data_IF_120430356126
#
_entry.id   IF_120430356126
#
_cell.length_a   1.000
_cell.length_b   1.000
_cell.length_c   1.000
_cell.angle_alpha   90.00
_cell.angle_beta   90.00
_cell.angle_gamma   90.00
#
_symmetry.space_group_name_H-M   'P 1'
#
loop_
_entity.id
_entity.type
_entity.pdbx_description
1 polymer ?
#
# COMPACT_ATOMS: atom_id res chain seq x y z
N UNK A 1 19.48 34.75 -8.02
CA UNK A 1 18.08 34.54 -8.33
C UNK A 1 18.25 33.14 -7.31
N UNK A 2 17.05 32.34 -6.26
CA UNK A 2 16.79 31.32 -5.55
C UNK A 2 17.48 30.14 -6.90
N UNK A 3 18.14 29.35 -6.46
CA UNK A 3 18.49 27.80 -7.46
C UNK A 3 16.80 27.12 -7.69
N UNK A 4 16.31 26.70 -8.62
CA UNK A 4 14.94 25.74 -8.97
C UNK A 4 15.11 24.32 -8.00
N UNK A 5 14.13 25.02 -7.18
CA UNK A 5 13.76 23.39 -5.81
C UNK A 5 13.43 22.34 -6.53
N UNK A 6 14.02 21.32 -6.04
CA UNK A 6 13.34 19.80 -5.58
C UNK A 6 13.20 19.98 -4.10
N UNK A 7 11.24 19.04 -4.02
CA UNK A 7 11.65 18.75 -2.51
C UNK A 7 11.13 17.38 -2.58
N UNK A 8 11.23 16.73 -1.55
CA UNK A 8 11.88 15.61 -1.16
C UNK A 8 10.56 14.75 0.12
N UNK A 9 9.83 14.57 -0.18
CA UNK A 9 8.61 14.64 1.22
C UNK A 9 8.32 13.14 2.02
N UNK A 10 9.03 12.49 0.71
CA UNK A 10 8.80 10.93 1.44
C UNK A 10 9.63 10.34 2.27
N UNK A 11 9.49 10.12 3.60
CA UNK A 11 10.11 9.88 4.60
C UNK A 11 11.32 8.84 4.40
N UNK A 12 10.50 8.20 3.95
CA UNK A 12 11.80 6.90 3.69
C UNK A 12 12.53 7.43 2.56
N UNK A 13 12.70 7.89 1.30
CA UNK A 13 13.75 8.31 0.42
C UNK A 13 14.32 9.55 1.17
N UNK A 14 14.06 10.55 2.06
CA UNK A 14 14.63 11.10 2.82
C UNK A 14 16.22 10.83 3.74
N UNK A 15 15.97 9.31 4.24
CA UNK A 15 17.13 8.14 4.53
C UNK A 15 17.77 8.25 3.66
N UNK A 16 17.41 8.05 2.33
CA UNK A 16 18.50 7.64 1.39
C UNK A 16 18.88 8.49 0.63
N UNK A 17 18.00 9.94 0.71
CA UNK A 17 18.57 11.39 -0.15
C UNK A 17 20.19 11.60 0.51
N UNK A 18 20.82 11.04 1.33
CA UNK A 18 22.31 11.56 1.67
C UNK A 18 23.11 11.10 0.03
N UNK A 19 22.89 10.03 -0.71
CA UNK A 19 23.29 9.00 -1.20
C UNK A 19 22.79 9.90 -2.51
N UNK A 20 21.48 10.09 -3.27
CA UNK A 20 21.32 10.71 -4.20
C UNK A 20 21.28 12.49 -4.11
N UNK A 21 21.74 13.25 -3.56
CA UNK A 21 21.37 14.71 -3.17
C UNK A 21 22.60 14.99 -4.34
N UNK A 22 23.79 14.91 -4.14
CA UNK A 22 25.09 15.53 -5.34
C UNK A 22 24.15 15.12 -6.63
N UNK A 23 23.98 14.49 -7.03
CA UNK A 23 23.48 14.13 -8.22
C UNK A 23 22.68 15.19 -8.85
N UNK A 24 21.27 15.64 -7.50
CA UNK A 24 20.09 16.66 -8.25
C UNK A 24 21.40 17.91 -8.08
N UNK A 25 22.27 18.05 -7.08
CA UNK A 25 22.53 19.79 -6.80
C UNK A 25 24.21 19.43 -8.18
N UNK A 26 23.95 18.82 -8.58
CA UNK A 26 25.04 18.78 -9.65
C UNK A 26 24.19 19.24 -11.01
N UNK A 27 22.89 19.13 -11.09
CA UNK A 27 22.19 19.50 -12.00
C UNK A 27 21.64 21.03 -11.92
N UNK A 28 21.74 21.82 -10.88
CA UNK A 28 21.92 23.01 -10.46
C UNK A 28 20.97 23.33 -9.68
N UNK A 29 20.21 22.77 -9.27
CA UNK A 29 18.97 22.38 -8.36
C UNK A 29 19.22 22.33 -6.92
N UNK A 30 18.69 22.68 -6.10
CA UNK A 30 18.25 23.00 -4.51
C UNK A 30 17.25 22.06 -4.21
N UNK A 31 17.98 21.14 -2.86
CA UNK A 31 17.39 19.90 -2.79
C UNK A 31 16.80 20.33 -1.54
N UNK A 32 15.32 20.35 -0.97
CA UNK A 32 15.14 20.42 0.24
C UNK A 32 14.26 18.94 1.17
N UNK A 33 14.24 18.47 2.57
CA UNK A 33 13.56 17.39 3.23
C UNK A 33 12.91 18.24 3.75
N UNK A 34 11.80 18.35 4.08
CA UNK A 34 11.12 18.92 5.69
C UNK A 34 10.82 17.98 5.79
N UNK A 35 11.05 17.95 7.44
CA UNK A 35 10.37 17.17 8.39
C UNK A 35 8.86 17.23 8.71
N UNK A 36 8.32 15.60 8.63
CA UNK A 36 7.23 15.36 8.41
C UNK A 36 6.24 15.85 10.21
N UNK A 37 7.01 15.33 10.67
CA UNK A 37 7.08 16.06 12.50
C UNK A 37 6.39 15.01 12.76
N UNK A 38 6.18 14.23 12.59
CA UNK A 38 6.08 12.89 13.27
C UNK A 38 4.22 12.45 12.22
N UNK A 39 4.26 13.46 11.67
CA UNK A 39 2.87 13.09 10.60
C UNK A 39 3.16 11.56 9.20
N UNK A 40 2.09 11.08 8.55
CA UNK A 40 2.39 10.39 7.84
C UNK A 40 2.51 11.16 6.38
N UNK A 41 1.91 12.33 5.98
CA UNK A 41 1.62 12.97 4.69
C UNK A 41 1.71 14.61 4.97
N UNK A 42 2.30 15.27 4.25
CA UNK A 42 2.07 16.64 4.32
C UNK A 42 0.90 17.01 3.32
N UNK A 43 0.08 17.90 3.97
CA UNK A 43 -1.04 18.63 3.36
C UNK A 43 -0.72 19.31 2.25
N UNK A 44 -1.66 20.28 0.83
CA UNK A 44 -1.50 20.76 0.06
C UNK A 44 -0.92 22.08 0.44
N UNK A 45 -1.53 22.42 1.85
CA UNK A 45 -1.08 23.28 2.35
C UNK A 45 0.53 23.66 2.45
N UNK A 46 0.77 22.21 3.51
CA UNK A 46 2.28 22.51 3.82
C UNK A 46 3.38 22.53 2.88
N UNK A 47 2.70 22.21 1.90
CA UNK A 47 3.69 22.08 0.66
C UNK A 47 3.91 23.15 -0.20
N UNK A 48 2.66 24.08 -0.22
CA UNK A 48 2.71 25.35 -0.79
C UNK A 48 3.41 26.44 0.21
N UNK A 49 4.17 26.53 0.83
CA UNK A 49 5.03 26.59 1.87
C UNK A 49 6.60 27.21 1.21
N UNK A 50 6.90 25.85 0.15
CA UNK A 50 7.88 26.19 -1.14
C UNK A 50 7.74 26.57 -2.01
N UNK A 51 6.47 27.04 -2.91
CA UNK A 51 5.74 26.75 -4.39
C UNK A 51 6.98 28.00 -4.83
N UNK A 52 7.38 29.38 -3.93
CA UNK A 52 8.15 30.03 -4.66
C UNK A 52 9.11 30.08 -5.73
N UNK A 53 10.07 28.77 -5.74
CA UNK A 53 10.99 28.31 -6.65
C UNK A 53 10.98 26.72 -6.91
N UNK A 54 9.67 26.19 -6.60
CA UNK A 54 9.22 24.58 -6.45
C UNK A 54 9.13 24.26 -7.68
N UNK A 55 10.40 23.50 -8.09
CA UNK A 55 10.08 23.13 -10.00
C UNK A 55 9.91 21.47 -9.94
N UNK A 56 10.11 20.67 -9.35
CA UNK A 56 9.87 19.33 -8.81
C UNK A 56 9.67 18.62 -7.53
N UNK A 57 8.86 17.69 -7.26
CA UNK A 57 9.10 17.00 -5.80
C UNK A 57 8.95 15.60 -6.10
N UNK A 58 9.64 14.88 -4.66
CA UNK A 58 9.56 13.13 -5.03
C UNK A 58 8.83 13.50 -3.95
N UNK A 59 7.43 13.18 -4.44
CA UNK A 59 6.46 12.99 -2.49
C UNK A 59 6.19 11.77 -2.53
N UNK A 60 5.60 11.39 -1.28
CA UNK A 60 5.08 10.40 -0.59
C UNK A 60 3.93 9.91 -0.48
N UNK A 61 3.45 10.01 0.50
CA UNK A 61 1.62 9.75 0.56
C UNK A 61 0.81 11.16 0.78
N UNK A 62 1.80 12.11 0.35
CA UNK A 62 0.89 13.78 0.24
C UNK A 62 0.09 13.91 -0.19
N UNK A 63 -0.80 14.88 -0.27
CA UNK A 63 -2.14 15.41 -0.58
C UNK A 63 -1.84 16.32 -1.79
N UNK A 64 -1.70 15.82 -2.80
CA UNK A 64 -1.28 16.41 -4.10
C UNK A 64 -2.26 16.96 -5.23
N UNK A 65 -3.34 17.38 -4.22
CA UNK A 65 -4.94 17.88 -4.78
C UNK A 65 -4.93 19.21 -5.73
N UNK A 66 -6.39 19.66 -6.31
CA UNK A 66 -6.02 20.55 -7.19
C UNK A 66 -5.41 22.20 -6.35
N UNK A 67 -5.88 22.09 -5.11
CA UNK A 67 -4.81 23.48 -4.28
C UNK A 67 -3.63 23.22 -4.68
N UNK A 68 -2.81 22.23 -4.54
CA UNK A 68 -1.60 21.97 -4.51
C UNK A 68 -1.13 22.18 -5.99
N UNK A 69 -1.78 21.65 -7.13
CA UNK A 69 -1.47 22.22 -8.24
C UNK A 69 -1.77 23.94 -8.74
N UNK A 70 -2.35 24.67 -8.28
CA UNK A 70 -3.36 25.52 -8.41
C UNK A 70 -2.19 26.87 -7.84
N UNK A 71 -1.57 26.08 -6.52
CA UNK A 71 -0.28 26.84 -5.89
C UNK A 71 0.79 27.02 -6.26
N UNK A 72 1.13 25.28 -6.61
CA UNK A 72 2.76 25.24 -7.15
C UNK A 72 2.93 25.71 -8.60
N UNK A 73 2.85 26.90 -9.26
CA UNK A 73 2.96 27.97 -10.62
C UNK A 73 3.97 27.33 -11.04
N UNK A 74 4.99 26.96 -10.66
CA UNK A 74 6.65 26.85 -11.60
C UNK A 74 7.07 25.29 -11.06
N UNK A 75 5.95 24.27 -10.76
CA UNK A 75 6.15 22.56 -10.57
C UNK A 75 6.16 22.49 -12.29
N UNK A 76 6.97 21.05 -12.23
CA UNK A 76 7.02 20.26 -13.70
C UNK A 76 7.26 19.50 -13.84
N UNK A 77 7.44 18.73 -12.50
CA UNK A 77 7.38 17.29 -12.73
C UNK A 77 6.96 16.76 -10.83
N UNK A 78 6.26 15.56 -11.00
CA UNK A 78 6.19 15.10 -9.79
C UNK A 78 6.58 13.50 -10.00
N UNK A 79 7.37 13.46 -8.73
CA UNK A 79 7.50 11.48 -8.72
C UNK A 79 6.98 11.90 -8.08
N UNK A 80 6.21 10.37 -7.46
CA UNK A 80 5.36 9.66 -6.66
C UNK A 80 6.58 8.40 -6.02
N UNK A 81 7.16 8.18 -5.08
CA UNK A 81 7.56 7.20 -4.29
C UNK A 81 7.00 6.11 -3.93
N UNK A 82 6.89 5.05 -4.72
CA UNK A 82 6.01 3.76 -4.93
C UNK A 82 5.00 3.70 -5.91
N UNK A 83 4.12 3.06 -5.74
CA UNK A 83 3.07 2.47 -6.78
C UNK A 83 1.90 2.96 -6.72
N UNK A 84 1.42 3.90 -5.35
CA UNK A 84 -0.14 4.50 -5.51
C UNK A 84 0.08 6.08 -5.91
N UNK A 85 -1.09 6.32 -6.83
CA UNK A 85 -1.71 7.45 -7.30
C UNK A 85 -3.21 7.71 -6.79
N UNK A 86 -3.54 7.54 -6.03
CA UNK A 86 -4.83 7.72 -5.50
C UNK A 86 -4.83 9.09 -4.75
N UNK A 87 -3.85 9.76 -4.39
CA UNK A 87 -3.59 11.20 -3.88
C UNK A 87 -3.31 12.05 -4.71
N UNK A 88 -3.04 11.97 -6.25
CA UNK A 88 -2.76 13.11 -6.73
C UNK A 88 -3.78 13.38 -7.69
N UNK A 89 -4.42 14.67 -8.02
CA UNK A 89 -5.35 14.97 -8.62
C UNK A 89 -4.67 14.89 -10.17
N UNK A 90 -5.33 13.96 -11.00
CA UNK A 90 -4.53 14.02 -12.36
C UNK A 90 -5.17 14.88 -13.62
N UNK A 91 -6.38 15.28 -13.28
CA UNK A 91 -6.44 16.40 -13.76
C UNK A 91 -5.78 17.80 -14.03
N UNK A 92 -5.87 18.46 -12.55
CA UNK A 92 -5.37 19.29 -12.47
C UNK A 92 -4.03 19.18 -12.67
N UNK A 93 -2.71 18.58 -12.54
CA UNK A 93 -1.80 18.65 -12.98
C UNK A 93 -1.44 18.53 -14.50
N UNK A 94 -2.49 18.14 -15.51
CA UNK A 94 -2.48 17.98 -16.80
C UNK A 94 -2.86 19.39 -16.88
N UNK A 95 -3.85 20.05 -16.64
CA UNK A 95 -4.47 21.79 -16.77
C UNK A 95 -2.63 22.21 -16.86
N UNK A 96 -2.22 22.11 -14.92
CA UNK A 96 -0.61 22.89 -15.08
C UNK A 96 0.04 22.21 -15.75
N UNK A 97 0.18 21.41 -16.74
CA UNK A 97 1.50 21.00 -17.23
C UNK A 97 2.50 20.56 -17.09
N UNK A 98 1.61 19.31 -15.87
CA UNK A 98 2.58 18.73 -14.83
C UNK A 98 2.85 17.48 -15.65
N UNK A 99 4.58 16.55 -15.36
CA UNK A 99 4.10 15.52 -15.77
C UNK A 99 4.16 14.93 -14.43
N UNK A 100 3.40 13.72 -14.34
CA UNK A 100 3.56 12.89 -12.97
C UNK A 100 3.75 11.62 -13.34
N UNK A 101 4.65 11.23 -12.74
CA UNK A 101 5.47 9.53 -12.88
C UNK A 101 5.29 8.66 -11.34
N UNK A 102 5.31 7.57 -11.72
CA UNK A 102 5.24 6.58 -9.74
C UNK A 102 6.54 5.66 -10.44
N UNK A 103 6.54 5.23 -9.35
CA UNK A 103 8.06 3.85 -8.95
C UNK A 103 7.34 2.38 -9.39
N UNK A 104 6.58 2.44 -10.74
CA UNK A 104 6.26 0.90 -10.55
C UNK A 104 6.99 -0.84 -10.65
N UNK A 105 6.87 -1.50 -10.20
CA UNK A 105 7.25 -2.58 -9.51
C UNK A 105 8.28 -3.30 -8.48
N UNK A 106 8.08 -1.58 -7.86
CA UNK A 106 9.77 -1.61 -6.87
C UNK A 106 8.92 -2.32 -5.38
N UNK A 107 7.52 -2.67 -5.01
CA UNK A 107 7.32 -3.44 -3.61
C UNK A 107 6.64 -5.00 -4.29
N UNK A 108 6.74 -5.34 -5.27
CA UNK A 108 6.66 -6.87 -5.44
C UNK A 108 6.78 -7.64 -4.93
N UNK A 109 8.02 -7.91 -3.96
CA UNK A 109 8.27 -8.80 -3.05
C UNK A 109 8.08 -8.83 -1.69
N UNK A 110 8.38 -7.44 -1.37
CA UNK A 110 8.40 -6.92 -0.06
C UNK A 110 6.44 -6.89 0.45
N UNK A 111 5.86 -6.38 -0.08
CA UNK A 111 4.82 -6.39 -0.14
C UNK A 111 3.98 -7.97 0.52
N UNK A 112 4.18 -8.66 -0.51
CA UNK A 112 3.89 -10.38 -0.85
C UNK A 112 4.41 -11.05 0.18
N UNK A 113 5.56 -10.62 1.10
CA UNK A 113 6.35 -11.31 2.47
C UNK A 113 5.55 -10.86 3.48
N UNK A 114 5.47 -9.38 3.40
CA UNK A 114 4.30 -9.02 4.52
C UNK A 114 2.53 -9.85 4.65
N UNK A 115 2.39 -10.11 3.27
CA UNK A 115 1.03 -10.51 3.17
C UNK A 115 1.01 -11.96 4.01
N UNK A 116 1.86 -12.93 3.55
CA UNK A 116 2.60 -14.10 4.12
C UNK A 116 2.51 -13.92 5.67
N UNK A 117 3.54 -12.78 6.14
CA UNK A 117 3.76 -12.38 7.41
C UNK A 117 2.39 -12.31 8.27
N UNK A 118 1.76 -11.73 7.76
CA UNK A 118 0.18 -11.49 8.04
C UNK A 118 -0.79 -12.71 8.25
N UNK A 119 -0.81 -13.40 7.10
CA UNK A 119 -1.58 -14.73 7.15
C UNK A 119 -1.10 -15.97 8.48
N UNK A 120 -0.19 -15.54 8.19
CA UNK A 120 0.94 -16.76 9.55
C UNK A 120 0.21 -16.29 10.34
N UNK A 121 0.72 -15.02 10.91
CA UNK A 121 0.16 -14.39 12.39
C UNK A 121 -0.74 -14.62 12.81
N UNK A 122 -2.16 -14.45 11.55
CA UNK A 122 -3.42 -14.31 12.04
C UNK A 122 -3.51 -16.09 12.48
N UNK A 123 -2.99 -17.31 11.52
CA UNK A 123 -3.86 -18.40 12.35
C UNK A 123 -2.43 -19.39 12.87
N UNK A 124 -1.69 -18.54 13.32
CA UNK A 124 -0.68 -19.36 14.43
C UNK A 124 -0.63 -18.72 15.80
N UNK A 125 -1.34 -17.36 15.83
CA UNK A 125 -0.93 -15.90 16.77
C UNK A 125 0.54 -16.13 17.71
N UNK A 126 1.13 -15.91 16.63
CA UNK A 126 2.43 -15.75 17.06
C UNK A 126 2.83 -14.54 17.78
N UNK A 127 2.23 -13.33 17.40
CA UNK A 127 2.14 -12.29 18.73
C UNK A 127 1.79 -12.35 19.72
N UNK A 128 0.65 -12.97 20.16
CA UNK A 128 0.19 -13.01 21.03
C UNK A 128 1.00 -14.26 21.78
N UNK A 129 1.38 -15.50 21.15
CA UNK A 129 2.28 -16.19 21.79
C UNK A 129 3.34 -16.09 22.36
N UNK A 130 3.98 -14.87 21.78
CA UNK A 130 5.70 -14.15 22.07
C UNK A 130 4.76 -13.27 23.15
N UNK A 131 3.91 -12.51 23.22
CA UNK A 131 3.55 -12.01 24.27
C UNK A 131 2.95 -12.54 26.05
N UNK A 132 2.50 -13.80 25.78
CA UNK A 132 2.23 -14.23 26.86
C UNK A 132 3.33 -15.09 27.55
N UNK A 133 4.62 -15.78 26.44
CA UNK A 133 5.14 -16.03 26.85
C UNK A 133 6.17 -15.11 28.05
N UNK A 134 6.42 -14.12 27.66
CA UNK A 134 6.95 -12.62 27.97
C UNK A 134 6.21 -12.29 29.68
N UNK A 135 4.63 -12.61 30.03
CA UNK A 135 4.33 -12.45 30.96
C UNK A 135 4.92 -14.07 31.74
N UNK A 136 5.18 -14.72 31.68
CA UNK A 136 5.20 -16.02 31.91
C UNK A 136 4.61 -17.41 32.03
N UNK A 137 3.33 -17.09 31.17
CA UNK A 137 2.56 -17.69 30.39
C UNK A 137 2.92 -18.77 29.25
N UNK A 138 2.06 -20.21 29.57
CA UNK A 138 2.95 -21.18 28.07
C UNK A 138 1.60 -21.76 27.18
N UNK A 139 0.96 -21.04 26.34
CA UNK A 139 0.04 -21.29 25.87
C UNK A 139 -0.03 -22.21 24.86
N UNK A 140 -0.70 -23.24 24.64
CA UNK A 140 -0.80 -24.29 23.36
C UNK A 140 -2.01 -23.99 22.34
N UNK A 141 -1.61 -22.75 21.28
CA UNK A 141 -3.05 -22.54 20.66
C UNK A 141 -2.93 -23.65 19.91
N UNK A 142 -4.11 -23.87 19.15
CA UNK A 142 -4.25 -24.90 17.89
C UNK A 142 -4.24 -23.73 17.06
N UNK A 143 -3.69 -23.81 15.56
CA UNK A 143 -3.27 -23.12 14.54
C UNK A 143 -3.68 -24.12 13.52
N UNK A 144 -3.78 -22.81 12.15
CA UNK A 144 -3.96 -23.66 10.91
C UNK A 144 -3.16 -23.56 9.94
N UNK A 145 -3.46 -24.99 9.61
CA UNK A 145 -2.12 -25.77 8.14
C UNK A 145 -2.90 -24.31 6.81
N UNK A 146 -1.34 -24.17 6.22
CA UNK A 146 -1.80 -23.45 4.82
C UNK A 146 -1.99 -24.55 3.59
N UNK A 147 -0.98 -25.17 3.84
CA UNK A 147 -1.08 -26.30 2.63
C UNK A 147 -2.45 -27.00 2.27
N UNK A 148 -2.83 -26.96 1.11
CA UNK A 148 -4.00 -27.56 0.89
C UNK A 148 -5.56 -26.33 0.80
N UNK A 149 -4.86 -25.32 1.41
CA UNK A 149 -6.19 -24.34 1.91
C UNK A 149 -6.35 -23.46 0.27
N UNK A 150 -7.14 -23.12 -0.01
CA UNK A 150 -7.38 -21.53 -1.12
C UNK A 150 -7.19 -20.81 -0.76
N UNK A 151 -6.07 -19.76 -1.57
CA UNK A 151 -5.43 -18.23 -1.86
C UNK A 151 -6.51 -17.64 -2.59
N UNK A 152 -7.19 -16.95 -2.65
CA UNK A 152 -7.64 -16.06 -3.52
C UNK A 152 -7.32 -14.73 -3.62
N UNK A 153 -6.50 -13.76 -4.61
CA UNK A 153 -6.21 -13.16 -4.57
C UNK A 153 -6.72 -12.15 -5.84
N UNK A 154 -6.89 -10.64 -5.03
CA UNK A 154 -7.74 -9.93 -5.81
C UNK A 154 -7.15 -8.75 -6.53
N UNK A 155 -6.49 -8.67 -7.26
CA UNK A 155 -5.67 -8.13 -8.44
C UNK A 155 -4.15 -8.60 -8.77
N UNK A 156 -4.35 -8.75 -9.91
CA UNK A 156 -3.30 -9.81 -10.65
C UNK A 156 -1.78 -8.85 -11.01
N UNK A 157 -1.84 -7.91 -10.46
CA UNK A 157 -0.57 -6.99 -10.83
C UNK A 157 0.98 -7.44 -10.07
N UNK A 158 2.04 -6.67 -10.20
CA UNK A 158 3.18 -7.27 -9.49
C UNK A 158 2.88 -7.65 -8.21
N UNK A 159 2.33 -6.90 -7.54
CA UNK A 159 2.24 -7.46 -6.46
C UNK A 159 1.49 -8.95 -5.99
N UNK A 160 0.28 -9.28 -6.54
CA UNK A 160 -0.62 -10.08 -6.82
C UNK A 160 0.52 -11.16 -7.24
N UNK A 161 0.85 -10.72 -8.08
CA UNK A 161 1.80 -12.36 -8.83
C UNK A 161 3.13 -12.65 -8.20
N UNK A 162 3.25 -12.05 -7.24
CA UNK A 162 4.57 -12.45 -6.17
C UNK A 162 3.78 -12.66 -4.79
N UNK A 163 2.48 -12.48 -4.24
CA UNK A 163 1.89 -13.45 -3.18
C UNK A 163 1.24 -14.61 -3.84
N UNK A 164 0.85 -14.60 -5.12
CA UNK A 164 0.40 -16.13 -5.81
C UNK A 164 1.46 -17.13 -5.80
N UNK A 165 2.58 -16.56 -6.26
CA UNK A 165 4.01 -17.42 -6.19
C UNK A 165 4.11 -18.15 -4.80
N UNK A 166 4.44 -17.27 -3.62
CA UNK A 166 4.16 -17.44 -2.60
C UNK A 166 3.42 -18.39 -1.84
N UNK A 167 1.86 -18.34 -2.40
CA UNK A 167 0.92 -19.40 -2.27
C UNK A 167 1.30 -20.38 -2.37
N UNK A 168 1.77 -20.80 -3.94
CA UNK A 168 2.01 -21.92 -4.51
C UNK A 168 3.09 -22.79 -3.76
N UNK A 169 4.37 -22.17 -3.47
CA UNK A 169 5.54 -22.17 -2.75
C UNK A 169 5.03 -22.72 -0.72
N UNK A 170 3.62 -22.53 -0.52
CA UNK A 170 3.14 -22.63 0.87
C UNK A 170 2.23 -24.27 0.32
N UNK A 171 1.83 -25.23 -0.39
CA UNK A 171 1.51 -25.68 -1.16
C UNK A 171 -0.32 -25.06 -1.11
N UNK A 172 -0.56 -24.36 -1.11
CA UNK A 172 -1.43 -23.78 -1.45
C UNK A 172 -2.49 -23.94 -3.13
N UNK A 173 -3.80 -23.79 -3.17
CA UNK A 173 -4.71 -24.02 -4.40
C UNK A 173 -4.78 -22.38 -4.51
N UNK A 174 -4.49 -21.74 -5.86
CA UNK A 174 -4.24 -20.37 -6.18
C UNK A 174 -4.93 -20.13 -7.15
N UNK A 175 -5.89 -19.33 -6.55
CA UNK A 175 -7.17 -18.90 -7.76
C UNK A 175 -6.90 -16.84 -7.93
N UNK A 176 -7.37 -16.22 -8.34
CA UNK A 176 -7.10 -14.65 -8.79
C UNK A 176 -8.21 -14.18 -9.39
N UNK A 177 -8.72 -12.50 -9.56
CA UNK A 177 -9.26 -11.81 -10.26
C UNK A 177 -8.70 -10.85 -10.19
N UNK A 178 -8.40 -10.20 -11.75
CA UNK A 178 -8.36 -9.51 -12.07
C UNK A 178 -8.62 -8.73 -13.54
N UNK A 179 -9.73 -7.82 -13.53
CA UNK A 179 -10.48 -7.51 -15.03
C UNK A 179 -9.76 -7.10 -16.32
N UNK A 180 -8.51 -6.66 -15.74
CA UNK A 180 -7.75 -6.71 -17.20
C UNK A 180 -6.08 -7.26 -17.00
N UNK A 181 -6.26 -8.69 -16.52
CA UNK A 181 -5.33 -9.68 -16.50
C UNK A 181 -5.90 -10.62 -17.61
N UNK A 182 -5.68 -10.99 -18.87
CA UNK A 182 -6.28 -12.23 -19.23
C UNK A 182 -5.81 -13.68 -19.05
N UNK A 183 -6.50 -14.56 -19.15
CA UNK A 183 -6.55 -16.11 -17.89
C UNK A 183 -4.98 -16.91 -19.06
N UNK A 184 -4.91 -16.18 -20.07
CA UNK A 184 -3.78 -17.26 -20.50
C UNK A 184 -2.56 -16.61 -20.36
N UNK A 185 -2.02 -15.32 -20.16
CA UNK A 185 -1.13 -14.35 -19.58
C UNK A 185 -1.33 -14.94 -18.07
N UNK A 186 -2.00 -15.46 -16.94
CA UNK A 186 -1.71 -15.75 -15.67
C UNK A 186 -1.45 -16.83 -15.40
N UNK A 187 -0.45 -16.50 -14.46
CA UNK A 187 -0.06 -17.95 -13.88
C UNK A 187 -0.66 -18.53 -12.78
N UNK A 188 -1.82 -18.33 -12.85
CA UNK A 188 -2.84 -18.64 -11.82
C UNK A 188 -4.50 -18.92 -12.38
N UNK A 189 -5.16 -19.91 -11.94
CA UNK A 189 -6.68 -19.89 -12.17
C UNK A 189 -7.19 -18.77 -11.98
N UNK A 190 -7.48 -18.12 -12.90
CA UNK A 190 -8.72 -16.67 -13.37
C UNK A 190 -9.86 -17.12 -13.11
N UNK A 191 -10.60 -16.02 -11.91
CA UNK A 191 -11.83 -16.46 -11.95
C UNK A 191 -12.85 -14.94 -11.25
N UNK A 192 -14.09 -15.19 -12.00
CA UNK A 192 -14.73 -13.91 -10.91
C UNK A 192 -14.69 -13.52 -9.36
N UNK A 193 -15.53 -12.57 -9.14
CA UNK A 193 -14.69 -11.96 -7.88
C UNK A 193 -15.77 -12.34 -6.98
N UNK A 194 -16.77 -13.05 -7.05
CA UNK A 194 -17.79 -13.48 -6.68
C UNK A 194 -17.34 -15.07 -6.04
N UNK A 195 -16.75 -15.42 -6.90
CA UNK A 195 -16.49 -17.28 -6.98
C UNK A 195 -15.26 -17.23 -6.11
N UNK A 196 -14.12 -16.29 -6.57
CA UNK A 196 -13.27 -16.13 -5.45
C UNK A 196 -13.64 -16.12 -3.92
N UNK A 197 -14.35 -14.96 -3.78
CA UNK A 197 -14.90 -14.88 -2.42
C UNK A 197 -16.01 -15.87 -1.50
N UNK A 198 -16.23 -16.52 -2.31
CA UNK A 198 -17.15 -17.75 -1.79
C UNK A 198 -16.52 -19.14 -1.71
N UNK A 199 -15.15 -19.34 -2.06
CA UNK A 199 -14.35 -20.49 -2.16
C UNK A 199 -12.66 -20.44 -1.50
N UNK A 200 -12.48 -18.53 -1.24
CA UNK A 200 -11.45 -18.75 -0.71
C UNK A 200 -11.14 -19.13 1.17
N UNK A 201 -10.68 -19.42 1.71
CA UNK A 201 -10.22 -19.42 3.15
C UNK A 201 -9.15 -18.05 3.18
N UNK A 202 -8.55 -18.10 2.25
CA UNK A 202 -7.72 -16.75 2.14
C UNK A 202 -8.24 -15.95 1.19
N UNK A 203 -8.01 -14.75 1.26
CA UNK A 203 -8.58 -13.63 0.25
C UNK A 203 -7.10 -12.45 0.88
N UNK A 204 -6.54 -12.21 -0.19
CA UNK A 204 -5.44 -10.97 -0.55
C UNK A 204 -6.15 -9.87 -0.94
N UNK A 205 -5.74 -8.64 -1.18
CA UNK A 205 -6.30 -7.60 -1.51
C UNK A 205 -5.00 -6.60 -2.11
N UNK A 206 -4.80 -6.66 -3.26
CA UNK A 206 -3.83 -6.47 -3.67
C UNK A 206 -4.04 -5.52 -5.59
N UNK A 207 -5.19 -5.04 -5.31
CA UNK A 207 -5.63 -3.99 -6.57
C UNK A 207 -5.73 -2.46 -5.90
N UNK A 208 -5.42 -1.71 -7.01
CA UNK A 208 -5.48 -0.33 -6.65
C UNK A 208 -6.84 0.07 -6.31
N UNK A 209 -6.37 1.57 -5.86
CA UNK A 209 -7.87 2.43 -5.55
C UNK A 209 -8.42 2.96 -6.79
N UNK A 210 -9.67 2.54 -7.44
CA UNK A 210 -10.34 3.43 -8.49
C UNK A 210 -11.92 3.26 -8.34
N UNK A 211 -12.39 4.20 -9.06
CA UNK A 211 -13.69 4.49 -9.03
C UNK A 211 -14.99 2.92 -8.50
N UNK A 212 -14.07 1.83 -9.56
CA UNK A 212 -14.33 0.48 -9.62
C UNK A 212 -14.01 0.18 -8.38
N UNK A 213 -12.75 0.13 -7.66
CA UNK A 213 -12.87 -0.69 -6.63
C UNK A 213 -13.06 -0.25 -4.90
N UNK A 214 -13.49 1.34 -5.28
CA UNK A 214 -13.94 1.81 -4.03
C UNK A 214 -14.92 1.26 -3.11
N UNK A 215 -15.16 1.23 -2.04
CA UNK A 215 -15.63 0.05 -1.24
C UNK A 215 -16.32 -1.53 -2.03
N UNK A 216 -15.08 -1.83 -2.79
CA UNK A 216 -14.95 -3.35 -3.36
C UNK A 216 -15.68 -4.17 -2.62
N UNK A 217 -15.05 -4.19 -1.32
CA UNK A 217 -15.19 -5.65 0.19
C UNK A 217 -16.27 -4.66 0.91
N UNK A 218 -17.75 -5.02 0.53
CA UNK A 218 -18.59 -4.22 1.72
C UNK A 218 -20.11 -5.50 1.91
N UNK A 219 -21.30 -5.11 2.78
CA UNK A 219 -21.49 -6.38 3.00
C UNK A 219 -22.26 -7.25 2.73
N UNK A 220 -22.67 -6.84 1.01
CA UNK A 220 -22.95 -8.26 0.21
C UNK A 220 -21.84 -8.97 0.16
N UNK A 221 -20.35 -8.50 -0.55
CA UNK A 221 -19.42 -8.82 -0.58
C UNK A 221 -19.15 -10.04 0.61
N UNK A 222 -18.90 -9.60 1.93
CA UNK A 222 -18.91 -10.08 2.96
C UNK A 222 -19.88 -11.45 3.30
N UNK A 223 -20.79 -11.30 2.91
CA UNK A 223 -22.15 -12.21 2.73
C UNK A 223 -21.66 -13.51 2.22
N UNK A 224 -20.73 -13.48 1.15
CA UNK A 224 -20.38 -14.63 0.30
C UNK A 224 -18.89 -15.65 0.39
N UNK A 225 -17.97 -14.94 2.01
CA UNK A 225 -17.20 -15.21 2.22
C UNK A 225 -17.91 -16.55 3.31
N UNK A 226 -16.72 -17.50 3.13
CA UNK A 226 -16.73 -19.13 4.55
C UNK A 226 -16.31 -18.08 6.00
N UNK A 227 -17.47 -18.68 6.67
CA UNK A 227 -17.43 -17.82 8.23
C UNK A 227 -16.01 -18.09 8.89
N UNK A 228 -15.44 -19.27 7.68
CA UNK A 228 -13.71 -20.01 8.54
C UNK A 228 -12.32 -18.96 7.70
N UNK A 229 -13.40 -17.88 6.80
CA UNK A 229 -11.88 -17.43 5.96
C UNK A 229 -11.63 -15.96 6.68
N UNK A 230 -9.87 -15.82 6.16
CA UNK A 230 -9.19 -14.32 6.74
C UNK A 230 -8.98 -13.74 5.45
N UNK A 231 -9.14 -12.16 5.57
CA UNK A 231 -9.01 -11.28 4.78
C UNK A 231 -7.36 -10.62 5.30
N UNK A 232 -6.59 -10.10 3.93
CA UNK A 232 -5.74 -9.81 3.97
C UNK A 232 -5.96 -8.15 3.91
N UNK A 233 -6.01 -7.43 4.28
CA UNK A 233 -5.78 -5.82 2.89
C UNK A 233 -3.97 -5.64 3.21
N UNK A 234 -3.70 -5.53 2.09
CA UNK A 234 -2.29 -4.93 1.67
C UNK A 234 -2.31 -4.35 0.31
N UNK A 235 -3.81 -3.54 -0.28
CA UNK A 235 -4.17 -2.57 -0.87
C UNK A 235 -4.12 -1.18 -0.43
N UNK A 236 -5.02 -0.94 -0.38
CA UNK A 236 -5.83 0.74 -0.05
C UNK A 236 -6.70 0.05 1.15
N UNK A 237 -7.06 1.38 1.69
CA UNK A 237 -8.16 0.97 2.90
C UNK A 237 -9.23 1.11 2.28
N UNK A 238 -9.92 2.13 1.86
CA UNK A 238 -11.29 2.67 0.96
C UNK A 238 -11.25 1.12 0.24
N UNK A 239 -10.25 0.11 0.08
CA UNK A 239 -10.99 -0.74 -1.18
C UNK A 239 -12.03 -1.60 -0.20
N UNK A 240 -11.90 -1.63 1.30
CA UNK A 240 -12.91 -2.47 2.11
C UNK A 240 -13.47 -1.03 3.01
N UNK A 241 -15.27 -1.40 2.72
CA UNK A 241 -15.96 -0.40 3.93
C UNK A 241 -15.79 -1.20 5.11
N UNK A 242 -15.25 -0.09 6.12
CA UNK A 242 -14.61 -0.82 7.31
C UNK A 242 -15.32 -1.10 8.46
N UNK A 243 -16.81 -0.18 7.98
CA UNK A 243 -17.87 -0.56 8.85
C UNK A 243 -18.22 -1.54 9.24
N UNK A 244 -18.60 -2.47 7.50
CA UNK A 244 -19.28 -3.45 7.23
C UNK A 244 -18.34 -4.73 7.66
N UNK A 245 -16.86 -4.20 7.46
CA UNK A 245 -15.39 -5.25 8.30
C UNK A 245 -16.00 -5.19 9.12
N UNK A 246 -16.12 -4.63 10.25
CA UNK A 246 -16.13 -4.27 11.57
C UNK A 246 -17.08 -5.75 11.93
N UNK A 247 -18.52 -5.39 11.35
CA UNK A 247 -19.75 -6.01 11.56
C UNK A 247 -19.47 -7.18 11.39
N UNK A 248 -18.96 -7.58 10.31
CA UNK A 248 -18.82 -9.35 9.82
C UNK A 248 -17.56 -9.68 10.40
N UNK A 249 -16.27 -9.36 11.17
CA UNK A 249 -15.55 -9.82 12.09
C UNK A 249 -16.37 -10.00 13.53
N UNK A 250 -16.99 -8.77 13.99
CA UNK A 250 -17.90 -8.88 15.22
C UNK A 250 -18.67 -10.26 15.41
N UNK A 251 -19.43 -10.25 13.93
CA UNK A 251 -20.47 -11.04 13.84
C UNK A 251 -19.90 -12.66 13.73
N UNK A 252 -18.78 -12.81 13.87
CA UNK A 252 -18.11 -14.23 13.15
C UNK A 252 -18.45 -14.81 11.93
N UNK A 253 -18.69 -14.12 11.00
CA UNK A 253 -19.09 -13.74 9.45
C UNK A 253 -17.83 -14.43 8.74
N UNK A 254 -16.52 -13.70 8.95
CA UNK A 254 -15.39 -13.59 9.05
C UNK A 254 -14.35 -14.26 9.95
N UNK A 255 -13.22 -14.90 9.92
CA UNK A 255 -12.62 -15.30 11.33
C UNK A 255 -12.18 -14.43 11.71
N UNK A 256 -11.00 -13.57 10.53
CA UNK A 256 -10.05 -12.42 11.31
C UNK A 256 -9.50 -12.00 9.93
N UNK A 257 -9.17 -10.64 10.05
CA UNK A 257 -8.65 -9.89 9.20
C UNK A 257 -6.92 -9.01 9.27
N UNK A 258 -6.48 -8.94 8.73
CA UNK A 258 -5.61 -8.30 8.83
C UNK A 258 -5.27 -6.98 7.89
N UNK A 259 -4.91 -6.10 8.65
CA UNK A 259 -5.28 -4.79 7.63
C UNK A 259 -3.51 -3.99 7.61
N UNK A 260 -3.11 -4.17 6.68
CA UNK A 260 -1.94 -3.20 6.83
C UNK A 260 -2.13 -1.35 6.50
N UNK A 261 -3.36 -1.09 5.24
CA UNK A 261 -4.13 0.02 5.31
C UNK A 261 -5.39 0.10 5.92
N UNK A 262 -5.56 1.66 5.90
CA UNK A 262 -6.63 1.76 6.42
C UNK A 262 -8.05 2.89 6.03
N UNK A 263 -9.36 3.37 6.16
CA UNK A 263 -9.63 4.18 5.35
C UNK A 263 -9.37 5.39 5.85
N UNK A 264 -8.83 5.94 6.99
CA UNK A 264 -8.25 6.86 7.87
C UNK A 264 -7.03 6.58 8.56
N UNK A 265 -5.88 7.12 8.14
CA UNK A 265 -4.29 6.76 8.80
C UNK A 265 -3.76 8.05 8.69
N UNK A 266 -3.56 8.13 10.32
CA UNK A 266 -3.40 6.83 11.19
C UNK A 266 -4.27 6.52 11.47
N UNK A 267 -4.72 5.19 12.14
CA UNK A 267 -5.91 4.37 12.35
C UNK A 267 -6.30 5.25 13.62
N UNK A 268 -7.62 5.47 13.65
CA UNK A 268 -7.76 6.93 14.66
C UNK A 268 -7.76 5.78 16.06
N UNK A 269 -8.14 6.65 17.24
CA UNK A 269 -8.11 5.49 18.72
C UNK A 269 -9.01 5.18 19.20
N UNK A 270 -10.01 5.99 18.45
CA UNK A 270 -11.60 5.50 18.57
C UNK A 270 -11.92 4.26 17.99
N UNK A 271 -11.03 4.11 16.27
CA UNK A 271 -11.40 2.60 15.98
C UNK A 271 -11.83 1.19 16.49
N UNK A 272 -13.27 0.58 16.11
CA UNK A 272 -13.21 -0.84 16.35
C UNK A 272 -11.89 -1.44 16.38
N UNK A 273 -11.92 -1.26 15.28
CA UNK A 273 -10.66 -2.60 14.69
C UNK A 273 -9.26 -2.28 15.73
N UNK A 274 -9.29 -1.83 16.66
CA UNK A 274 -7.87 -1.58 17.53
C UNK A 274 -8.42 -3.09 19.36
N UNK A 275 -9.85 -2.90 18.96
CA UNK A 275 -10.29 -3.98 20.36
C UNK A 275 -11.06 -5.20 19.81
N UNK A 276 -10.56 -5.42 18.21
CA UNK A 276 -11.25 -7.11 17.64
C UNK A 276 -9.86 -7.63 18.26
N UNK A 277 -10.39 -9.06 18.44
CA UNK A 277 -9.11 -9.81 19.13
C UNK A 277 -8.90 -10.86 17.60
N UNK A 278 -9.56 -10.68 16.97
CA UNK A 278 -9.11 -11.69 15.74
C UNK A 278 -8.98 -10.82 14.42
N UNK A 279 -8.59 -9.47 14.66
CA UNK A 279 -7.77 -8.52 13.53
C UNK A 279 -6.15 -8.04 14.39
N UNK A 280 -5.51 -7.65 13.22
CA UNK A 280 -3.71 -7.84 13.17
C UNK A 280 -3.87 -6.76 12.10
N UNK A 281 -2.89 -5.54 13.08
CA UNK A 281 -3.17 -4.39 12.34
C UNK A 281 -1.81 -3.79 12.21
N UNK A 282 -0.90 -3.52 10.82
CA UNK A 282 -0.17 -2.59 10.50
C UNK A 282 -0.49 -1.10 10.18
N UNK A 283 0.79 -1.00 9.86
CA UNK A 283 0.92 0.70 9.95
C UNK A 283 1.23 1.02 8.67
N UNK A 284 0.69 0.55 7.66
CA UNK A 284 0.91 1.18 5.51
C UNK A 284 2.60 1.04 5.74
N UNK A 285 3.07 -0.17 5.93
CA UNK A 285 4.17 -0.25 5.97
C UNK A 285 5.16 -1.64 5.64
N UNK A 286 3.97 -2.06 4.74
CA UNK A 286 4.13 -3.74 3.79
C UNK A 286 4.99 -3.49 3.32
N UNK A 287 5.69 -2.14 2.52
CA UNK A 287 6.93 -1.75 0.89
C UNK A 287 8.34 -1.61 1.79
N UNK A 288 7.94 -1.09 3.36
CA UNK A 288 8.97 -0.60 4.00
C UNK A 288 10.43 -1.33 4.05
N UNK A 289 11.00 -2.05 3.46
CA UNK A 289 12.49 -2.85 3.47
C UNK A 289 13.56 -2.32 3.34
N UNK A 290 14.57 -2.43 3.57
CA UNK A 290 16.01 -1.75 3.18
C UNK A 290 15.91 -2.14 1.70
N UNK A 291 15.99 -3.10 0.89
CA UNK A 291 16.14 -3.60 -0.10
C UNK A 291 15.03 -2.65 -1.18
N UNK A 292 13.67 -2.51 -0.75
CA UNK A 292 12.89 -2.35 -1.05
C UNK A 292 12.89 -0.40 -1.47
N UNK A 293 13.26 0.00 -0.30
CA UNK A 293 13.82 1.43 0.06
C UNK A 293 14.45 2.47 -0.89
N UNK A 294 15.75 1.16 -1.12
CA UNK A 294 16.93 1.34 -1.88
C UNK A 294 16.31 1.51 -3.00
N UNK A 295 15.63 0.63 -3.67
CA UNK A 295 15.35 0.42 -5.32
C UNK A 295 14.68 1.70 -5.51
N UNK A 296 13.18 1.37 -4.95
CA UNK A 296 12.18 2.68 -5.23
C UNK A 296 12.93 4.52 -5.32
N UNK A 297 13.81 4.68 -4.34
CA UNK A 297 13.94 5.86 -4.04
C UNK A 297 15.72 6.18 -5.52
N UNK A 298 16.09 4.65 -6.25
CA UNK A 298 16.79 5.01 -6.83
C UNK A 298 16.23 5.44 -8.29
N UNK A 299 15.25 4.34 -8.93
CA UNK A 299 14.64 4.89 -9.55
C UNK A 299 13.36 6.43 -9.29
N UNK A 300 13.01 6.37 -8.23
CA UNK A 300 12.72 7.74 -7.99
C UNK A 300 13.26 8.91 -8.94
N UNK A 301 14.84 9.42 -7.92
CA UNK A 301 15.90 9.74 -8.53
C UNK A 301 16.15 9.45 -10.44
N UNK A 302 16.43 8.81 -10.67
CA UNK A 302 16.26 8.41 -12.05
C UNK A 302 15.14 8.41 -12.79
N UNK A 303 13.87 8.70 -12.41
CA UNK A 303 12.91 9.18 -13.38
C UNK A 303 12.81 10.84 -13.39
N UNK A 304 13.46 11.58 -11.98
CA UNK A 304 13.22 12.83 -11.99
C UNK A 304 14.07 13.31 -12.79
N UNK A 305 15.62 12.98 -12.72
CA UNK A 305 16.75 13.49 -13.70
C UNK A 305 16.54 13.61 -15.15
N UNK A 306 15.43 12.46 -15.49
CA UNK A 306 14.99 12.03 -16.84
C UNK A 306 14.16 13.44 -17.17
N UNK A 307 13.03 13.68 -16.37
CA UNK A 307 12.28 14.87 -16.17
C UNK A 307 12.66 16.00 -16.51
N UNK A 308 14.42 16.23 -15.57
CA UNK A 308 14.64 17.47 -15.66
C UNK A 308 16.24 17.71 -16.28
N UNK A 309 15.97 16.53 -17.51
CA UNK A 309 16.83 16.96 -18.75
C UNK A 309 16.63 18.03 -19.27
N UNK A 310 17.17 18.54 -19.99
CA UNK A 310 16.70 20.23 -20.63
C UNK A 310 16.56 19.18 -22.30
#
# INVERSE_FOLDING_TARGET
>A
MSLPLILVTCRQMQVELPRHRQRIEDLGFEVLAPDLNGRQQFTARDLLEYRSHLVGIIAGDDELDREFFDGATRLTTVIRWGIGMDSVDHEAAREHGVTVRNTPGVFGYEVADSAFGFILNLVRGYLSIDAAVRRGEWPKVEGITLAGARLGVVGFGAIGREIAKRGVGFGMDVVAFDPYVPAEAAQAAMVDLESLLATSRFIVLACPLTPETYHLIDADRLALVSPDAYLVNVARGPVVLESDLIDALRNGQLAGAALDVFEVEPLPLTSELRTLPNVMLGAHNASNTREGVVRASNTAVEFLLEELAP
#
